data_IF_013348413288
#
_entry.id   IF_013348413288
#
_cell.length_a   1.000
_cell.length_b   1.000
_cell.length_c   1.000
_cell.angle_alpha   90.00
_cell.angle_beta   90.00
_cell.angle_gamma   90.00
#
_symmetry.space_group_name_H-M   'P 1'
#
loop_
_entity.id
_entity.type
_entity.pdbx_description
1 polymer ?
#
# COMPACT_ATOMS: atom_id res chain seq x y z
N UNK A 1 8.22 3.55 -5.58
CA UNK A 1 9.21 4.96 -5.24
C UNK A 1 9.52 4.46 -3.79
N UNK A 2 10.22 4.88 -2.83
CA UNK A 2 11.20 4.08 -1.56
C UNK A 2 10.53 5.79 -1.08
N UNK A 3 10.24 5.47 0.26
CA UNK A 3 10.16 5.90 1.54
C UNK A 3 11.55 6.12 1.71
N UNK A 4 11.85 7.79 2.26
CA UNK A 4 13.02 8.33 2.52
C UNK A 4 12.54 9.19 3.87
N UNK A 5 12.64 9.74 4.67
CA UNK A 5 12.51 10.34 5.98
C UNK A 5 14.09 10.91 6.82
N UNK A 6 14.04 12.28 6.82
CA UNK A 6 15.27 12.78 7.36
C UNK A 6 16.39 12.70 6.66
N UNK A 7 16.52 12.57 4.93
CA UNK A 7 17.45 11.94 4.36
C UNK A 7 17.90 10.35 4.45
N UNK A 8 17.12 9.29 5.55
CA UNK A 8 17.23 8.39 5.55
C UNK A 8 16.83 7.37 4.87
N UNK A 9 17.23 5.49 4.36
CA UNK A 9 16.23 5.12 3.67
C UNK A 9 15.03 4.62 4.42
N UNK A 10 13.85 4.01 3.78
CA UNK A 10 12.75 3.31 4.29
C UNK A 10 13.02 2.33 5.59
N UNK A 11 13.60 1.77 5.51
CA UNK A 11 14.15 0.33 6.25
C UNK A 11 14.35 1.56 8.02
N UNK A 12 14.55 2.95 8.43
CA UNK A 12 14.51 2.98 9.29
C UNK A 12 13.16 3.86 9.37
N UNK A 13 12.66 3.91 9.35
CA UNK A 13 10.74 4.59 9.09
C UNK A 13 10.30 3.45 9.56
N UNK A 14 8.96 3.39 10.59
CA UNK A 14 8.22 2.93 11.30
C UNK A 14 7.01 2.75 10.08
N UNK A 15 6.72 1.72 9.83
CA UNK A 15 5.00 1.69 9.01
C UNK A 15 4.05 1.32 10.44
N UNK A 16 3.17 2.16 10.17
CA UNK A 16 2.08 1.51 10.98
C UNK A 16 0.65 1.62 10.42
N UNK A 17 -0.18 0.98 10.57
CA UNK A 17 -1.21 1.12 10.32
C UNK A 17 -2.48 0.91 11.65
N UNK A 18 -3.20 2.05 11.81
CA UNK A 18 -4.22 2.30 12.59
C UNK A 18 -3.40 1.91 14.23
N UNK A 19 -2.52 2.45 14.27
CA UNK A 19 -1.52 2.39 15.67
C UNK A 19 -0.49 1.36 15.76
N UNK A 20 -0.87 -0.22 14.98
CA UNK A 20 -0.19 -1.04 15.08
C UNK A 20 1.18 -1.33 14.01
N UNK A 21 1.78 -1.69 14.68
CA UNK A 21 2.94 -2.20 13.58
C UNK A 21 2.68 -2.66 12.24
N UNK A 22 3.34 -2.63 11.34
CA UNK A 22 2.81 -3.25 9.53
C UNK A 22 3.89 -3.05 8.32
N UNK A 23 4.26 -3.75 7.77
CA UNK A 23 5.31 -3.72 6.74
C UNK A 23 6.11 -3.86 7.52
N UNK A 24 6.93 -4.73 8.41
CA UNK A 24 8.28 -4.80 8.49
C UNK A 24 9.48 -5.06 7.74
N UNK A 25 10.34 -4.53 7.84
CA UNK A 25 11.75 -4.60 7.49
C UNK A 25 12.12 -4.45 6.12
N UNK A 26 12.36 -5.10 4.78
CA UNK A 26 12.32 -5.42 3.63
C UNK A 26 11.20 -4.18 2.78
N UNK A 27 10.01 -4.87 3.62
CA UNK A 27 8.79 -4.43 3.09
C UNK A 27 8.09 -3.12 3.33
N UNK A 28 8.46 -2.53 4.38
CA UNK A 28 8.50 -1.09 5.08
C UNK A 28 9.05 -0.52 3.98
N UNK A 29 9.70 -0.24 3.56
CA UNK A 29 10.44 0.91 2.12
C UNK A 29 9.11 0.96 1.17
N UNK A 30 8.48 0.26 0.67
CA UNK A 30 7.28 -0.13 -0.18
C UNK A 30 6.09 -0.14 0.60
N UNK A 31 6.03 0.50 1.40
CA UNK A 31 4.54 0.36 2.73
C UNK A 31 3.57 1.23 2.14
N UNK A 32 3.86 2.05 1.32
CA UNK A 32 2.49 3.25 0.72
C UNK A 32 2.44 2.43 -0.70
N UNK A 33 3.14 1.80 -1.49
CA UNK A 33 2.69 1.31 -2.20
C UNK A 33 1.80 -0.08 -2.23
N UNK A 34 1.69 -0.64 -0.65
CA UNK A 34 0.54 -1.87 -1.04
C UNK A 34 -1.01 -0.84 -0.15
N UNK A 35 -0.76 0.56 -0.17
CA UNK A 35 -1.89 1.40 0.36
C UNK A 35 -2.70 2.04 -0.39
N UNK A 36 -3.83 1.77 -1.07
CA UNK A 36 -4.49 2.68 -2.06
C UNK A 36 -4.52 4.16 -1.41
N UNK A 37 -4.97 5.13 -2.24
CA UNK A 37 -5.16 6.10 -1.68
C UNK A 37 -6.47 6.56 -1.37
N UNK A 38 -7.49 5.79 -2.08
CA UNK A 38 -8.60 6.11 -1.73
C UNK A 38 -9.42 5.54 -0.63
N UNK A 39 -8.18 4.66 0.22
CA UNK A 39 -8.89 3.52 1.42
C UNK A 39 -8.86 4.62 2.58
N UNK A 40 -7.47 5.34 1.98
CA UNK A 40 -6.76 5.93 3.49
C UNK A 40 -8.17 7.30 3.85
N UNK A 41 -8.25 7.40 5.01
CA UNK A 41 -9.04 8.10 6.05
C UNK A 41 -7.83 9.76 6.29
N UNK A 42 -6.80 8.89 6.51
CA UNK A 42 -5.45 10.10 7.39
C UNK A 42 -4.73 9.30 7.07
N UNK A 43 -3.35 10.56 6.91
CA UNK A 43 -2.08 9.34 6.82
C UNK A 43 -1.28 10.54 8.27
N UNK A 44 -0.58 10.01 9.15
CA UNK A 44 0.15 11.17 9.91
C UNK A 44 1.65 10.73 10.10
N UNK A 45 2.43 11.55 10.00
CA UNK A 45 4.19 11.76 10.15
C UNK A 45 4.54 12.18 11.06
N UNK A 46 4.97 11.54 11.79
CA UNK A 46 6.34 11.78 12.75
C UNK A 46 7.09 11.75 12.90
N UNK A 47 8.44 12.72 12.88
CA UNK A 47 9.80 12.63 12.72
C UNK A 47 10.81 12.35 13.88
N UNK A 48 11.31 12.11 13.61
CA UNK A 48 12.56 11.47 14.95
C UNK A 48 12.29 10.51 15.83
N UNK A 49 13.15 9.69 16.64
CA UNK A 49 12.40 8.62 17.16
C UNK A 49 11.47 8.95 17.99
N UNK A 50 10.49 7.39 17.55
CA UNK A 50 9.14 7.13 18.12
C UNK A 50 9.57 6.52 19.27
N UNK A 51 8.31 6.46 20.34
CA UNK A 51 7.88 5.35 21.41
C UNK A 51 8.34 4.15 21.54
N UNK A 52 9.01 3.36 21.97
CA UNK A 52 9.78 1.80 22.06
C UNK A 52 8.52 1.25 21.90
N UNK A 53 7.34 1.50 22.54
CA UNK A 53 6.11 0.93 22.36
C UNK A 53 5.43 0.39 21.34
N UNK A 54 5.58 1.09 20.23
CA UNK A 54 5.60 0.32 18.67
C UNK A 54 6.65 -0.63 18.22
N UNK A 55 7.91 -0.36 19.06
CA UNK A 55 9.00 -1.47 18.30
C UNK A 55 10.56 -0.21 18.38
N UNK A 56 11.40 -1.17 17.93
CA UNK A 56 12.86 -0.29 17.55
C UNK A 56 13.25 0.24 16.47
N UNK A 57 12.32 0.61 15.52
CA UNK A 57 12.68 0.11 14.23
C UNK A 57 12.52 1.78 13.63
N UNK A 58 11.52 2.42 14.57
CA UNK A 58 11.77 4.17 14.15
C UNK A 58 12.45 4.98 14.68
N UNK A 59 13.39 5.39 13.85
CA UNK A 59 15.12 5.92 14.11
C UNK A 59 14.43 7.16 13.27
N UNK A 60 14.19 7.46 12.28
CA UNK A 60 13.96 8.42 11.05
C UNK A 60 12.54 8.88 12.09
N UNK A 61 11.47 8.28 12.14
CA UNK A 61 9.99 8.30 12.67
C UNK A 61 9.12 7.67 11.95
N UNK A 62 7.86 8.01 12.16
CA UNK A 62 6.47 6.51 11.84
C UNK A 62 5.81 7.75 10.90
N UNK A 63 5.40 6.31 9.81
CA UNK A 63 4.18 6.63 9.12
C UNK A 63 2.98 5.94 9.43
N UNK A 64 2.16 6.60 10.00
CA UNK A 64 0.90 5.88 10.49
C UNK A 64 -0.35 6.37 9.42
N UNK A 65 -1.27 5.30 8.98
CA UNK A 65 -2.32 5.22 7.73
C UNK A 65 -3.51 4.54 8.61
N UNK A 66 -4.16 5.36 8.43
CA UNK A 66 -5.91 5.23 8.98
C UNK A 66 -6.91 4.46 7.61
N UNK A 67 -7.20 3.52 7.77
CA UNK A 67 -8.54 3.56 6.28
C UNK A 67 -9.52 4.01 6.86
N UNK A 68 -10.31 4.28 5.96
CA UNK A 68 -11.65 4.45 5.97
C UNK A 68 -12.70 3.27 6.39
N UNK A 69 -13.40 4.27 7.77
CA UNK A 69 -14.30 3.10 8.72
C UNK A 69 -15.99 3.03 7.41
N UNK A 70 -15.70 1.71 8.26
CA UNK A 70 -17.13 1.34 7.51
C UNK A 70 -18.54 2.59 7.25
N UNK A 71 -18.78 3.32 8.38
CA UNK A 71 -19.76 4.39 9.12
C UNK A 71 -19.20 5.66 8.24
N UNK A 72 -17.92 6.35 7.67
CA UNK A 72 -17.24 6.94 7.08
C UNK A 72 -16.98 6.63 5.60
N UNK A 73 -16.97 5.68 5.09
CA UNK A 73 -16.92 5.43 3.88
C UNK A 73 -17.78 5.77 3.14
N UNK A 74 -17.37 6.24 1.92
CA UNK A 74 -18.83 6.44 0.65
C UNK A 74 -19.52 5.13 0.80
N UNK A 75 -20.87 5.62 0.55
CA UNK A 75 -21.68 3.77 0.49
C UNK A 75 -21.10 3.39 -1.20
N UNK A 76 -20.89 4.18 -2.31
CA UNK A 76 -19.96 3.52 -3.54
C UNK A 76 -19.28 4.73 -3.95
N UNK A 77 -17.40 4.56 -4.09
CA UNK A 77 -16.60 5.11 -4.75
C UNK A 77 -15.91 4.51 -5.51
N UNK A 78 -16.04 4.63 -6.47
CA UNK A 78 -15.06 4.25 -7.65
C UNK A 78 -13.98 5.37 -8.32
N UNK A 79 -12.65 5.05 -8.68
CA UNK A 79 -11.75 5.95 -8.71
C UNK A 79 -10.67 4.97 -9.97
N UNK A 80 -10.74 5.86 -10.85
CA UNK A 80 -9.72 5.27 -11.96
C UNK A 80 -8.79 6.20 -12.33
N UNK A 81 -7.12 5.86 -12.80
CA UNK A 81 -6.34 6.84 -12.92
C UNK A 81 -5.58 5.87 -14.06
N UNK A 82 -4.93 7.08 -15.35
CA UNK A 82 -4.29 6.81 -16.21
C UNK A 82 -3.03 7.44 -16.41
N UNK A 83 -2.12 7.10 -16.63
CA UNK A 83 -0.67 7.92 -17.12
C UNK A 83 -0.58 7.66 -18.11
N UNK A 84 0.35 8.27 -19.23
CA UNK A 84 0.98 8.75 -20.03
C UNK A 84 2.30 7.08 -19.88
N UNK A 85 2.60 6.68 -19.13
CA UNK A 85 3.68 6.03 -19.04
C UNK A 85 3.03 4.68 -18.56
N UNK A 86 1.90 4.70 -19.07
CA UNK A 86 1.27 3.08 -19.33
C UNK A 86 1.17 2.41 -17.81
N UNK A 87 0.61 3.43 -17.04
CA UNK A 87 -0.08 3.09 -15.80
C UNK A 87 -1.27 3.04 -15.40
N UNK A 88 -2.05 2.32 -15.17
CA UNK A 88 -3.58 1.68 -14.82
C UNK A 88 -3.85 1.86 -13.69
N UNK A 89 -4.65 2.25 -12.66
CA UNK A 89 -5.11 1.88 -11.49
C UNK A 89 -6.61 2.35 -11.54
N UNK A 90 -7.34 1.06 -10.67
CA UNK A 90 -8.72 0.67 -10.60
C UNK A 90 -8.83 0.84 -8.78
N UNK A 91 -10.17 1.63 -8.45
CA UNK A 91 -10.40 1.76 -6.99
C UNK A 91 -12.21 1.42 -6.79
N UNK A 92 -12.46 0.56 -5.98
CA UNK A 92 -13.46 0.78 -5.68
C UNK A 92 -14.05 0.60 -4.23
N UNK A 93 -14.56 1.51 -3.78
CA UNK A 93 -15.22 0.90 -2.44
C UNK A 93 -16.40 1.34 -1.87
N UNK A 94 -17.06 -0.06 -1.87
CA UNK A 94 -18.43 -0.18 -0.88
C UNK A 94 -18.76 0.01 -0.11
N UNK A 95 -19.57 0.95 0.81
CA UNK A 95 -19.79 0.63 2.37
C UNK A 95 -21.69 0.35 2.75
N UNK A 96 -22.03 -0.13 3.82
CA UNK A 96 -23.46 -0.28 4.16
C UNK A 96 -23.62 -0.78 5.30
N UNK A 97 -24.45 -0.01 5.90
CA UNK A 97 -24.76 -0.26 7.16
C UNK A 97 -25.64 -0.75 7.01
N UNK A 98 -25.59 -2.77 7.63
CA UNK A 98 -26.55 -3.71 7.79
C UNK A 98 -27.46 -3.26 8.85
N UNK A 99 -27.63 -3.03 10.20
CA UNK A 99 -28.50 -2.72 11.15
C UNK A 99 -27.26 -0.78 12.04
N UNK A 100 -28.42 -0.15 12.99
CA UNK A 100 -28.03 0.68 13.83
C UNK A 100 -26.47 0.49 14.38
N UNK A 101 -25.94 -1.17 14.88
CA UNK A 101 -24.48 -1.27 15.24
C UNK A 101 -23.61 -2.15 14.59
N UNK A 102 -23.95 -2.22 12.97
CA UNK A 102 -23.18 -3.15 12.15
C UNK A 102 -23.00 -2.74 11.07
N UNK A 103 -21.94 -1.98 10.84
CA UNK A 103 -21.36 -1.85 9.11
C UNK A 103 -20.25 -2.78 8.42
N UNK A 104 -20.42 -2.72 7.46
CA UNK A 104 -19.37 -3.18 6.55
C UNK A 104 -18.62 -2.57 5.39
N UNK A 105 -17.28 -2.46 5.02
CA UNK A 105 -17.08 -1.77 3.86
C UNK A 105 -16.16 -2.92 3.29
N UNK A 106 -16.46 -2.60 2.06
CA UNK A 106 -15.52 -3.86 0.81
C UNK A 106 -14.22 -2.84 -0.07
N UNK A 107 -13.45 -2.63 0.17
CA UNK A 107 -12.33 -1.97 -0.79
C UNK A 107 -11.96 -2.58 -2.11
N UNK A 108 -11.72 -3.05 -3.06
CA UNK A 108 -11.37 -3.07 -4.13
C UNK A 108 -9.72 -2.13 -4.58
N UNK A 109 -8.74 -2.65 -5.23
CA UNK A 109 -7.42 -1.96 -5.58
C UNK A 109 -6.98 -2.98 -6.89
N UNK A 110 -6.76 -2.78 -8.11
CA UNK A 110 -6.34 -3.33 -9.09
C UNK A 110 -5.15 -1.87 -9.81
N UNK A 111 -3.84 -2.57 -9.66
CA UNK A 111 -2.71 -1.48 -9.90
C UNK A 111 -2.17 -2.65 -11.20
N UNK A 112 -1.67 -1.69 -12.18
CA UNK A 112 -0.98 -2.14 -13.39
C UNK A 112 0.05 -1.11 -13.95
N UNK A 113 1.75 -2.09 -14.29
CA UNK A 113 2.74 -0.78 -15.15
C UNK A 113 3.55 -1.63 -15.12
N UNK A 114 2.94 -2.46 -16.52
CA UNK A 114 3.74 -3.56 -17.55
C UNK A 114 4.77 -2.81 -18.45
N UNK A 115 4.86 -1.48 -18.49
CA UNK A 115 5.33 -0.94 -19.73
C UNK A 115 6.89 -0.83 -19.41
N UNK A 116 7.75 -1.68 -20.53
CA UNK A 116 9.47 -1.97 -20.71
C UNK A 116 9.78 -0.17 -20.58
N UNK A 117 10.29 0.25 -19.43
CA UNK A 117 10.64 1.39 -19.10
C UNK A 117 12.42 1.49 -19.56
N UNK A 118 13.33 1.63 -20.66
CA UNK A 118 14.37 1.63 -20.61
C UNK A 118 14.61 2.79 -21.70
N UNK A 119 14.87 4.09 -21.02
CA UNK A 119 15.36 4.94 -21.48
C UNK A 119 16.24 5.64 -22.06
N UNK A 120 17.57 4.94 -21.30
CA UNK A 120 18.99 4.86 -22.04
C UNK A 120 19.65 4.06 -22.71
N UNK A 121 18.27 2.82 -23.04
CA UNK A 121 19.15 1.65 -23.62
C UNK A 121 20.86 0.99 -23.14
N UNK A 122 20.17 0.87 -21.65
CA UNK A 122 21.70 0.06 -20.95
C UNK A 122 20.84 -1.51 -20.86
N UNK A 123 19.82 -1.77 -21.44
CA UNK A 123 19.27 -2.67 -21.22
C UNK A 123 18.65 -3.40 -19.66
N UNK A 124 18.44 -2.38 -18.76
CA UNK A 124 18.31 -2.22 -17.65
C UNK A 124 16.90 -1.58 -17.54
N UNK A 125 15.98 -2.24 -16.79
CA UNK A 125 14.70 -1.67 -16.41
C UNK A 125 14.98 -0.63 -15.49
N UNK A 126 14.33 0.86 -16.15
CA UNK A 126 14.40 1.93 -15.50
C UNK A 126 13.18 2.50 -14.05
N UNK A 127 12.59 1.40 -14.37
CA UNK A 127 11.54 1.29 -13.43
C UNK A 127 10.53 -0.22 -13.78
N UNK A 128 10.90 -0.90 -12.17
CA UNK A 128 10.26 -2.08 -12.31
C UNK A 128 9.08 -2.03 -12.87
N UNK A 129 8.20 -3.31 -13.38
CA UNK A 129 7.19 -3.66 -14.32
C UNK A 129 6.06 -4.44 -12.73
N UNK A 130 5.23 -3.57 -12.82
CA UNK A 130 4.24 -3.79 -11.81
C UNK A 130 2.57 -4.45 -11.56
N UNK A 131 2.62 -5.55 -11.05
CA UNK A 131 0.58 -5.94 -10.89
C UNK A 131 0.52 -6.11 -9.47
N UNK A 132 -0.34 -5.52 -8.98
CA UNK A 132 -0.88 -5.52 -7.73
C UNK A 132 -2.68 -5.66 -7.83
N UNK A 133 -2.63 -6.86 -7.01
CA UNK A 133 -4.31 -7.06 -6.77
C UNK A 133 -5.08 -7.06 -5.01
N UNK A 134 -5.34 -6.07 -5.04
CA UNK A 134 -5.71 -5.73 -3.15
C UNK A 134 -7.50 -5.72 -3.20
N UNK A 135 -7.62 -6.82 -2.03
CA UNK A 135 -9.40 -6.49 -1.54
C UNK A 135 -8.91 -6.46 -0.22
N UNK A 136 -9.63 -6.05 0.25
CA UNK A 136 -10.10 -5.60 2.32
C UNK A 136 -11.20 -5.56 2.72
N UNK A 137 -11.88 -6.52 3.05
CA UNK A 137 -13.05 -6.18 4.20
C UNK A 137 -12.67 -5.82 4.88
N UNK A 138 -13.92 -4.92 6.16
CA UNK A 138 -13.78 -4.34 7.16
C UNK A 138 -14.78 -4.15 7.92
N UNK A 139 -15.52 -4.58 8.72
CA UNK A 139 -16.63 -4.88 9.89
C UNK A 139 -16.48 -3.54 10.85
N UNK A 140 -17.36 -3.11 11.42
CA UNK A 140 -17.58 -1.60 12.35
C UNK A 140 -18.64 -2.42 13.56
N UNK A 141 -18.67 -2.97 14.61
CA UNK A 141 -19.63 -3.11 15.65
C UNK A 141 -19.80 -2.04 16.46
N UNK A 142 -20.55 -1.54 17.22
CA UNK A 142 -20.61 -0.74 18.01
C UNK A 142 -21.81 -1.01 18.85
N UNK A 143 -21.78 -0.86 19.89
CA UNK A 143 -22.96 -0.64 21.18
C UNK A 143 -22.50 0.41 22.36
N UNK A 144 -23.48 1.13 23.55
CA UNK A 144 -22.93 1.67 23.98
C UNK A 144 -21.85 1.98 24.91
N UNK A 145 -21.69 0.45 24.80
CA UNK A 145 -20.56 0.02 25.91
C UNK A 145 -18.84 -0.75 25.09
N UNK A 146 -19.38 -1.29 24.08
CA UNK A 146 -18.44 -1.96 23.46
C UNK A 146 -18.23 -1.15 21.65
N UNK A 147 -16.92 -0.81 21.11
CA UNK A 147 -16.94 -1.13 19.75
C UNK A 147 -15.72 -1.90 19.67
N UNK A 148 -16.33 -2.63 18.43
CA UNK A 148 -15.42 -3.62 17.85
C UNK A 148 -14.83 -3.07 16.27
N UNK A 149 -13.57 -3.42 16.23
CA UNK A 149 -13.52 -3.22 14.83
C UNK A 149 -12.49 -4.03 13.97
N UNK A 150 -12.88 -5.09 13.16
CA UNK A 150 -12.31 -5.81 12.28
C UNK A 150 -11.85 -5.78 10.88
N UNK A 151 -10.98 -6.63 10.62
CA UNK A 151 -10.85 -6.50 9.23
C UNK A 151 -9.67 -7.45 8.73
N UNK A 152 -10.00 -8.11 7.29
CA UNK A 152 -9.22 -8.61 6.10
C UNK A 152 -8.45 -8.50 5.14
N UNK A 153 -7.73 -7.95 5.24
CA UNK A 153 -6.65 -8.10 3.75
C UNK A 153 -6.45 -9.30 2.94
N UNK A 154 -5.91 -8.96 1.76
CA UNK A 154 -5.62 -9.62 0.64
C UNK A 154 -4.51 -8.99 -0.21
N UNK A 155 -3.90 -9.21 -0.46
CA UNK A 155 -2.64 -8.71 -1.76
C UNK A 155 -2.19 -9.65 -2.18
N UNK A 156 -2.03 -9.72 -3.81
CA UNK A 156 -1.33 -10.45 -4.20
C UNK A 156 -0.41 -8.98 -5.49
N UNK A 157 0.74 -9.09 -5.46
CA UNK A 157 1.52 -8.43 -5.58
C UNK A 157 2.69 -8.98 -6.87
N UNK A 158 3.05 -8.71 -7.60
CA UNK A 158 4.20 -8.95 -8.45
C UNK A 158 4.81 -8.25 -9.36
N UNK A 159 6.12 -8.02 -9.20
CA UNK A 159 6.73 -7.33 -8.96
C UNK A 159 8.49 -7.97 -10.43
N UNK A 160 8.76 -6.83 -11.65
CA UNK A 160 9.81 -7.69 -12.08
C UNK A 160 10.58 -6.44 -12.69
N UNK A 161 11.67 -6.47 -11.89
CA UNK A 161 12.79 -5.53 -12.15
C UNK A 161 14.45 -6.80 -12.89
N UNK A 162 15.23 -5.55 -13.31
CA UNK A 162 16.25 -6.16 -14.01
C UNK A 162 16.82 -5.92 -15.38
N UNK A 163 17.29 -6.77 -15.97
CA UNK A 163 17.75 -6.72 -17.44
C UNK A 163 16.85 -7.34 -18.05
N UNK A 164 16.55 -6.34 -19.17
CA UNK A 164 15.40 -6.69 -20.35
C UNK A 164 15.68 -7.60 -21.92
N UNK A 165 17.03 -7.70 -21.79
CA UNK A 165 17.66 -8.99 -22.66
C UNK A 165 18.25 -9.84 -22.00
N UNK A 166 17.81 -11.33 -22.10
CA UNK A 166 18.63 -12.81 -21.68
C UNK A 166 19.28 -12.50 -23.42
N UNK A 167 20.08 -12.69 -23.48
CA UNK A 167 21.17 -12.44 -24.29
C UNK A 167 21.74 -14.21 -23.97
N UNK A 168 21.61 -15.42 -23.92
CA UNK A 168 21.76 -16.24 -24.13
C UNK A 168 23.29 -16.16 -24.79
N UNK A 169 24.39 -16.35 -24.80
CA UNK A 169 25.35 -16.30 -25.73
C UNK A 169 25.74 -17.95 -25.25
N UNK A 170 25.26 -18.73 -26.45
CA UNK A 170 25.25 -20.28 -26.26
C UNK A 170 26.65 -20.10 -27.30
N UNK A 171 27.76 -20.20 -26.77
CA UNK A 171 29.37 -20.16 -27.16
C UNK A 171 29.34 -21.75 -27.27
N UNK A 172 28.52 -22.11 -28.56
CA UNK A 172 28.94 -23.46 -29.28
C UNK A 172 30.60 -23.07 -29.37
N UNK A 173 31.09 -23.87 -28.63
CA UNK A 173 32.79 -24.65 -29.60
C UNK A 173 33.42 -25.72 -28.63
#
# INVERSE_FOLDING_TARGET
KQIQLLGLAGTYVQMLTENFPNLRGVASTYGLDYIPGPWMQSIQVSKGAASVKNGYESVTGQIDVEYKKPKVADPLLVNLFVNSTGRYEGNAVGAVELNDRLSTALFLNYYNEERTHDKNKDTFLDMPEMQSFSVMNRWHYQTPRFVSQSGIKVLADRRTSGQTSHTLHDDEN
#
